data_IF_410048542205
#
_entry.id   IF_410048542205
#
_cell.length_a   1.000
_cell.length_b   1.000
_cell.length_c   1.000
_cell.angle_alpha   90.00
_cell.angle_beta   90.00
_cell.angle_gamma   90.00
#
_symmetry.space_group_name_H-M   'P 1'
#
loop_
_entity.id
_entity.type
_entity.pdbx_description
1 polymer ?
#
# COMPACT_ATOMS: atom_id res chain seq x y z
N UNK A 1 -6.31 33.12 -9.96
CA UNK A 1 -7.22 31.89 -9.37
C UNK A 1 -8.17 31.35 -9.22
N UNK A 2 -8.19 30.41 -9.57
CA UNK A 2 -9.77 29.76 -9.40
C UNK A 2 -10.30 29.20 -7.93
N UNK A 3 -11.23 29.89 -7.51
CA UNK A 3 -11.61 29.49 -5.85
C UNK A 3 -12.14 28.13 -6.20
N UNK A 4 -12.56 27.59 -6.91
CA UNK A 4 -13.08 26.13 -6.75
C UNK A 4 -12.16 25.27 -6.72
N UNK A 5 -10.86 25.44 -7.74
CA UNK A 5 -9.92 24.52 -7.62
C UNK A 5 -9.04 24.68 -5.86
N UNK A 6 -8.83 25.62 -5.19
CA UNK A 6 -8.38 25.91 -4.04
C UNK A 6 -9.54 24.92 -3.26
N UNK A 7 -10.62 24.99 -3.45
CA UNK A 7 -11.65 24.55 -2.61
C UNK A 7 -11.66 22.84 -2.87
N UNK A 8 -11.89 22.79 -4.19
CA UNK A 8 -11.81 21.01 -4.39
C UNK A 8 -10.74 20.61 -4.10
N UNK A 9 -9.86 20.78 -4.37
CA UNK A 9 -8.55 20.30 -4.24
C UNK A 9 -8.15 19.89 -2.92
N UNK A 10 -8.22 20.07 -1.82
CA UNK A 10 -8.62 19.40 0.11
C UNK A 10 -9.77 18.96 -0.23
N UNK A 11 -10.63 18.80 -0.61
CA UNK A 11 -11.84 17.96 -0.30
C UNK A 11 -11.21 16.34 -1.29
N UNK A 12 -10.88 16.32 -2.51
CA UNK A 12 -10.65 15.11 -3.31
C UNK A 12 -9.34 14.66 -2.71
N UNK A 13 -8.67 15.45 -1.83
CA UNK A 13 -7.59 14.57 -1.12
C UNK A 13 -8.17 14.36 0.26
N UNK A 14 -9.14 14.47 0.72
CA UNK A 14 -9.29 14.18 2.22
C UNK A 14 -10.13 12.86 1.69
N UNK A 15 -11.14 12.51 0.63
CA UNK A 15 -11.56 11.33 -0.06
C UNK A 15 -10.76 10.51 -0.46
N UNK A 16 -9.29 11.11 -0.92
CA UNK A 16 -8.53 10.29 -1.34
C UNK A 16 -7.84 9.39 -0.15
N UNK A 17 -7.73 9.74 1.25
CA UNK A 17 -7.32 9.52 2.72
C UNK A 17 -7.83 8.59 2.93
N UNK A 18 -9.45 9.28 2.83
CA UNK A 18 -10.39 7.96 3.48
C UNK A 18 -10.55 7.03 2.66
N UNK A 19 -10.80 6.85 1.38
CA UNK A 19 -10.50 5.36 0.66
C UNK A 19 -9.10 5.07 0.93
N UNK A 20 -7.88 5.43 0.85
CA UNK A 20 -6.88 4.68 1.41
C UNK A 20 -7.23 3.99 3.18
N UNK A 21 -7.46 4.96 3.96
CA UNK A 21 -8.02 5.00 5.17
C UNK A 21 -8.61 3.08 5.28
N UNK A 22 -9.69 3.01 4.70
CA UNK A 22 -10.63 2.20 4.55
C UNK A 22 -9.73 1.05 4.12
N UNK A 23 -8.92 1.06 2.95
CA UNK A 23 -8.07 0.10 2.20
C UNK A 23 -7.33 -0.63 3.76
N UNK A 24 -6.33 0.28 4.39
CA UNK A 24 -5.58 0.25 5.48
C UNK A 24 -6.34 -1.02 6.27
N UNK A 25 -7.38 -0.28 6.73
CA UNK A 25 -8.26 -1.38 8.06
C UNK A 25 -8.58 -2.73 7.34
N UNK A 26 -9.12 -2.68 5.89
CA UNK A 26 -9.29 -4.34 5.17
C UNK A 26 -7.42 -5.16 4.97
N UNK A 27 -7.06 -4.39 4.76
CA UNK A 27 -5.41 -4.73 5.09
C UNK A 27 -5.16 -5.70 6.07
N UNK A 28 -4.76 -4.87 7.58
CA UNK A 28 -4.79 -4.85 8.42
C UNK A 28 -5.61 -6.37 9.03
N UNK A 29 -6.99 -6.09 8.53
CA UNK A 29 -7.78 -7.47 9.02
C UNK A 29 -7.97 -8.57 8.15
N UNK A 30 -6.73 -8.80 7.14
CA UNK A 30 -6.31 -9.71 6.31
C UNK A 30 -4.72 -10.09 6.74
N UNK A 31 -4.71 -9.23 7.13
CA UNK A 31 -2.91 -10.07 8.40
C UNK A 31 -2.00 -9.33 7.91
N UNK A 32 -1.72 -8.18 7.41
CA UNK A 32 -0.75 -6.92 6.46
C UNK A 32 -0.61 -6.03 7.93
N UNK A 33 0.83 -6.35 8.08
CA UNK A 33 1.15 -5.34 9.08
C UNK A 33 1.56 -3.98 7.79
N UNK A 34 1.18 -2.40 8.61
CA UNK A 34 1.21 -1.66 8.09
C UNK A 34 2.21 -0.62 8.76
N UNK A 35 2.99 0.34 8.28
CA UNK A 35 3.57 1.60 8.79
C UNK A 35 3.57 3.12 8.45
N UNK A 36 3.66 3.68 9.18
CA UNK A 36 3.67 5.39 9.08
C UNK A 36 2.55 5.59 9.09
N UNK A 37 2.00 7.25 8.91
CA UNK A 37 1.44 7.67 9.61
C UNK A 37 0.40 8.50 8.15
N UNK A 38 1.15 8.83 7.30
CA UNK A 38 0.59 9.72 6.28
C UNK A 38 -0.30 8.92 5.91
N UNK A 39 -1.17 9.79 5.49
CA UNK A 39 -2.53 9.46 5.36
C UNK A 39 -2.64 9.05 3.76
N UNK A 40 -1.62 9.90 2.83
CA UNK A 40 -1.88 9.53 1.48
C UNK A 40 -1.08 8.66 0.95
N UNK A 41 -0.23 7.73 1.63
CA UNK A 41 0.89 6.83 1.67
C UNK A 41 0.25 5.46 2.33
N UNK A 42 0.67 4.34 1.79
CA UNK A 42 0.52 2.99 2.07
C UNK A 42 2.39 2.23 2.13
N UNK A 43 2.16 1.99 3.75
CA UNK A 43 3.55 1.37 3.92
C UNK A 43 3.21 -0.07 4.38
N UNK A 44 3.87 -0.77 3.79
CA UNK A 44 3.33 -2.22 4.25
C UNK A 44 4.86 -3.12 4.72
N UNK A 45 4.86 -3.67 5.91
CA UNK A 45 5.62 -4.68 6.08
C UNK A 45 5.01 -5.88 6.02
N UNK A 46 5.40 -6.43 4.69
CA UNK A 46 5.07 -7.09 4.46
C UNK A 46 6.17 -8.79 4.42
N UNK A 47 7.04 -8.38 5.44
CA UNK A 47 7.73 -10.03 5.84
C UNK A 47 6.95 -10.64 6.99
N UNK A 48 6.27 -10.42 8.34
CA UNK A 48 5.30 -10.85 9.14
C UNK A 48 4.03 -11.56 7.84
N UNK A 49 3.83 -11.32 6.97
CA UNK A 49 2.55 -11.97 6.17
C UNK A 49 3.32 -12.77 5.47
N UNK A 50 4.79 -13.02 5.13
CA UNK A 50 5.65 -14.09 4.37
C UNK A 50 6.12 -13.87 3.15
N UNK A 51 6.63 -12.47 3.03
CA UNK A 51 6.84 -11.79 1.44
C UNK A 51 7.93 -10.85 1.71
N UNK A 52 8.53 -10.22 0.78
CA UNK A 52 9.71 -9.55 1.06
C UNK A 52 8.68 -8.46 0.28
N UNK A 53 9.56 -7.43 -0.09
CA UNK A 53 8.32 -6.03 0.04
C UNK A 53 8.92 -6.08 -1.72
N UNK A 54 9.94 -6.39 -1.74
CA UNK A 54 10.66 -7.09 -3.73
C UNK A 54 9.45 -7.74 -4.14
N UNK A 55 9.38 -8.77 -3.66
CA UNK A 55 8.62 -10.35 -3.77
C UNK A 55 7.05 -9.54 -4.20
N UNK A 56 6.78 -9.10 -2.82
CA UNK A 56 5.09 -8.74 -3.19
C UNK A 56 5.34 -7.33 -4.17
N UNK A 57 6.23 -6.41 -4.37
CA UNK A 57 6.18 -5.67 -5.71
C UNK A 57 5.87 -6.03 -6.61
N UNK A 58 6.38 -7.10 -6.89
CA UNK A 58 6.53 -8.34 -8.43
C UNK A 58 5.27 -8.85 -8.83
N UNK A 59 4.43 -9.16 -7.40
CA UNK A 59 3.36 -10.32 -7.49
C UNK A 59 2.43 -8.68 -7.93
N UNK A 60 2.09 -7.55 -7.25
CA UNK A 60 1.31 -6.56 -7.74
C UNK A 60 1.90 -6.27 -8.91
N UNK A 61 2.75 -6.42 -9.52
CA UNK A 61 2.94 -5.74 -11.35
C UNK A 61 2.34 -6.98 -12.19
N UNK A 62 2.18 -8.55 -11.82
CA UNK A 62 0.95 -8.59 -12.76
C UNK A 62 -0.02 -8.34 -13.01
N UNK A 63 -0.86 -7.61 -11.84
CA UNK A 63 -2.26 -7.28 -11.92
C UNK A 63 -1.81 -5.28 -12.51
N UNK A 64 -0.87 -4.84 -13.16
CA UNK A 64 -0.47 -3.89 -13.55
C UNK A 64 -0.18 -2.73 -12.67
N UNK A 65 0.40 -3.01 -11.05
CA UNK A 65 0.08 -2.24 -9.95
C UNK A 65 1.96 -2.23 -9.84
N UNK A 66 2.33 -0.47 -9.89
CA UNK A 66 3.44 -0.41 -9.65
C UNK A 66 3.21 0.33 -8.74
N UNK A 67 4.79 0.19 -7.37
CA UNK A 67 4.85 0.53 -6.54
C UNK A 67 5.69 2.03 -6.50
N UNK A 68 5.80 3.15 -5.39
CA UNK A 68 6.59 3.79 -5.77
C UNK A 68 8.47 3.60 -5.06
N UNK A 69 8.13 2.49 -4.59
CA UNK A 69 9.13 2.52 -3.42
C UNK A 69 9.08 0.41 -2.90
N UNK A 70 10.25 0.04 -3.06
CA UNK A 70 9.99 -1.62 -2.79
C UNK A 70 11.60 -1.67 -2.00
N UNK A 71 11.75 -2.41 -1.20
CA UNK A 71 12.90 -2.99 -0.64
C UNK A 71 12.57 -4.49 0.23
N UNK A 72 13.38 -5.18 1.06
CA UNK A 72 13.35 -6.09 1.60
C UNK A 72 12.07 -6.26 2.73
N UNK A 73 12.21 -5.13 3.39
CA UNK A 73 10.98 -4.95 4.57
C UNK A 73 9.81 -4.01 4.18
N UNK A 74 10.29 -3.18 2.82
CA UNK A 74 9.11 -2.33 2.89
C UNK A 74 8.71 -2.20 1.48
N UNK A 75 7.05 -1.91 1.13
CA UNK A 75 6.28 -1.76 0.02
C UNK A 75 5.64 -0.50 0.31
N UNK A 76 6.23 0.74 -0.37
CA UNK A 76 5.40 2.10 -0.63
C UNK A 76 4.74 2.18 -1.54
N UNK A 77 3.39 2.99 -1.75
CA UNK A 77 3.09 3.31 -2.83
C UNK A 77 1.70 4.89 -1.87
N UNK A 78 1.94 5.54 -2.98
CA UNK A 78 1.64 6.94 -3.00
C UNK A 78 0.34 6.82 -3.66
N UNK A 79 -0.81 7.71 -2.64
CA UNK A 79 -1.97 7.92 -3.97
C UNK A 79 -2.04 9.43 -3.92
N UNK A 80 -2.90 9.84 -4.89
CA UNK A 80 -2.89 11.33 -4.88
C UNK A 80 -4.64 11.07 -5.14
N UNK A 81 -5.14 12.63 -5.48
CA UNK A 81 -6.61 12.70 -5.66
C UNK A 81 -6.59 12.08 -6.83
N UNK A 82 -5.70 12.34 -7.90
CA UNK A 82 -6.06 11.65 -9.50
C UNK A 82 -5.68 9.74 -9.12
N UNK A 83 -5.77 9.20 -7.74
CA UNK A 83 -5.94 7.99 -8.00
C UNK A 83 -8.00 7.11 -7.99
N UNK A 84 -7.97 6.80 -9.00
CA UNK A 84 -9.32 6.08 -9.18
C UNK A 84 -10.11 5.63 -8.17
N UNK A 85 -11.44 5.61 -7.76
CA UNK A 85 -11.21 4.15 -7.37
C UNK A 85 -11.61 2.52 -7.66
N UNK A 86 -11.52 2.64 -9.43
CA UNK A 86 -11.28 1.57 -10.08
C UNK A 86 -9.73 1.55 -9.68
N UNK A 87 -8.77 2.15 -9.30
CA UNK A 87 -7.47 1.75 -8.44
C UNK A 87 -7.39 1.24 -7.73
N UNK A 88 -8.09 1.73 -6.63
CA UNK A 88 -8.38 1.21 -5.15
C UNK A 88 -8.72 -0.44 -5.29
N UNK A 89 -9.75 -0.50 -5.68
CA UNK A 89 -10.43 -2.13 -6.10
C UNK A 89 -9.50 -2.55 -6.73
N UNK A 90 -8.57 -2.33 -7.58
CA UNK A 90 -7.96 -3.62 -8.30
C UNK A 90 -6.24 -3.89 -7.29
N UNK A 91 -5.91 -2.38 -6.24
CA UNK A 91 -4.66 -2.59 -5.04
C UNK A 91 -5.63 -4.02 -4.63
N UNK A 92 -6.76 -3.52 -3.89
CA UNK A 92 -7.87 -4.40 -2.62
C UNK A 92 -7.97 -5.26 -3.35
N UNK A 93 -8.26 -5.86 -4.63
CA UNK A 93 -8.31 -7.10 -5.01
C UNK A 93 -6.61 -7.77 -5.23
N UNK A 94 -6.22 -7.29 -5.68
CA UNK A 94 -4.74 -8.14 -5.62
C UNK A 94 -3.67 -8.35 -4.38
N UNK A 95 -4.11 -7.57 -3.47
CA UNK A 95 -3.69 -7.48 -2.22
C UNK A 95 -3.97 -8.47 -1.09
N UNK A 96 -5.77 -8.53 -1.49
CA UNK A 96 -6.18 -9.58 -0.53
C UNK A 96 -6.01 -10.75 -0.89
N UNK A 97 -6.02 -10.72 -2.84
CA UNK A 97 -5.85 -12.67 -2.97
C UNK A 97 -4.53 -13.08 -2.93
N UNK A 98 -3.72 -11.85 -1.96
CA UNK A 98 -2.23 -12.85 -1.67
C UNK A 98 -2.65 -13.27 -0.56
N UNK A 99 -1.79 -15.02 -0.35
CA UNK A 99 -2.51 -15.94 0.50
C UNK A 99 -1.05 -15.75 1.79
N UNK A 100 -1.16 -15.60 3.03
CA UNK A 100 -0.74 -15.30 4.25
C UNK A 100 0.16 -16.55 3.99
N UNK A 101 2.02 -16.54 3.93
CA UNK A 101 2.77 -17.50 3.75
C UNK A 101 3.60 -17.28 5.30
N UNK A 102 4.35 -18.42 6.14
CA UNK A 102 4.99 -17.86 7.04
C UNK A 102 6.00 -16.24 6.72
N UNK A 103 5.33 -15.98 8.17
CA UNK A 103 6.44 -15.33 8.38
C UNK A 103 8.01 -15.20 8.11
N UNK A 104 8.44 -14.43 7.22
CA UNK A 104 9.97 -14.16 7.20
C UNK A 104 10.73 -12.93 8.41
N UNK A 105 11.19 -14.10 9.23
CA UNK A 105 11.86 -13.36 10.51
C UNK A 105 13.12 -12.60 9.74
N UNK A 106 13.09 -11.53 10.22
CA UNK A 106 14.15 -10.18 9.47
C UNK A 106 15.50 -10.48 10.59
N UNK A 107 16.07 -11.85 10.49
CA UNK A 107 17.58 -11.78 10.52
C UNK A 107 18.08 -11.02 9.69
N UNK A 108 19.17 -10.24 9.91
CA UNK A 108 20.18 -9.48 9.11
C UNK A 108 20.98 -10.59 8.80
N UNK A 109 21.52 -10.16 7.32
CA UNK A 109 22.73 -11.90 7.10
C UNK A 109 23.70 -11.71 8.86
N UNK A 110 23.40 -12.67 9.38
CA UNK A 110 24.98 -12.93 10.13
C UNK A 110 26.47 -12.81 8.88
N UNK A 111 26.80 -11.58 9.00
CA UNK A 111 28.10 -12.31 8.45
C UNK A 111 28.67 -13.27 8.99
N UNK A 112 29.49 -14.25 8.30
CA UNK A 112 29.84 -15.31 8.28
C UNK A 112 30.73 -15.11 9.28
#
# INVERSE_FOLDING_TARGET
MNPLLATSFPAQLKACAERLDTLKAKLRAHGYALCGEERTKLCLLPKSFGYTGTALAEILTHSNIYCEFSDADHLVMMFTPETTPADFARLERALLSVLPAPAILSKPPVPP
#
